data_IF_725765589590
#
_entry.id   IF_725765589590
#
_cell.length_a   1.000
_cell.length_b   1.000
_cell.length_c   1.000
_cell.angle_alpha   90.00
_cell.angle_beta   90.00
_cell.angle_gamma   90.00
#
_symmetry.space_group_name_H-M   'P 1'
#
loop_
_entity.id
_entity.type
_entity.pdbx_description
1 polymer ?
#
# COMPACT_ATOMS: atom_id res chain seq x y z
N UNK A 1 -2.02 -4.82 1.13
CA UNK A 1 -1.12 -5.21 -0.18
C UNK A 1 -0.81 -6.86 -0.15
N UNK A 2 -1.04 -7.32 -1.62
CA UNK A 2 -1.21 -8.44 -2.00
C UNK A 2 0.12 -8.61 -2.09
N UNK A 3 0.67 -9.76 -1.21
CA UNK A 3 2.14 -10.41 -1.29
C UNK A 3 2.38 -10.65 -2.34
N UNK A 4 1.62 -11.65 -2.91
CA UNK A 4 1.47 -12.59 -4.47
C UNK A 4 1.61 -11.94 -5.63
N UNK A 5 1.20 -10.34 -5.73
CA UNK A 5 0.90 -9.52 -6.84
C UNK A 5 2.01 -10.09 -7.61
N UNK A 6 2.00 -10.08 -9.13
CA UNK A 6 3.56 -9.63 -9.67
C UNK A 6 3.55 -8.41 -10.16
N UNK A 7 2.94 -7.57 -9.94
CA UNK A 7 3.52 -6.56 -9.90
C UNK A 7 2.17 -5.20 -9.36
N UNK A 8 2.57 -4.06 -8.93
CA UNK A 8 1.77 -3.67 -8.00
C UNK A 8 2.36 -1.76 -8.15
N UNK A 9 0.72 -1.58 -8.77
CA UNK A 9 0.97 0.00 -9.36
C UNK A 9 -0.12 0.90 -8.24
N UNK A 10 0.98 2.01 -7.83
CA UNK A 10 0.31 2.72 -7.11
C UNK A 10 -0.64 4.22 -7.67
N UNK A 11 -1.30 4.48 -7.76
CA UNK A 11 -2.29 5.62 -8.22
C UNK A 11 -1.60 6.81 -7.25
N UNK A 12 -1.21 8.17 -7.85
CA UNK A 12 -0.81 9.10 -7.60
C UNK A 12 -2.33 9.92 -6.54
N UNK A 13 -2.18 9.83 -5.23
CA UNK A 13 -3.10 10.74 -4.39
C UNK A 13 -3.56 9.81 -3.63
N UNK A 14 -3.50 8.61 -4.35
CA UNK A 14 -3.80 7.40 -2.98
C UNK A 14 -3.05 7.40 -2.10
N UNK A 15 -3.53 7.11 -0.66
CA UNK A 15 -3.02 6.40 0.63
C UNK A 15 -2.65 5.08 0.42
N UNK A 16 -1.67 5.10 1.15
CA UNK A 16 -0.92 3.51 0.89
C UNK A 16 -0.42 3.51 2.09
N UNK A 17 -0.57 3.08 3.49
CA UNK A 17 -0.36 2.26 4.66
C UNK A 17 -0.94 1.12 5.08
N UNK A 18 -0.34 0.49 5.92
CA UNK A 18 -0.36 -1.02 6.83
C UNK A 18 -2.12 -0.23 7.85
N UNK A 19 -1.96 0.89 8.22
CA UNK A 19 -2.83 0.81 9.03
C UNK A 19 -3.86 2.05 9.28
N UNK A 20 -4.84 2.21 9.50
CA UNK A 20 -5.71 3.61 9.18
C UNK A 20 -4.88 4.55 9.92
N UNK A 21 -4.49 6.17 9.26
CA UNK A 21 -3.58 6.77 10.01
C UNK A 21 -3.84 7.52 11.27
N UNK A 22 -5.08 7.15 11.47
CA UNK A 22 -5.46 7.72 13.23
C UNK A 22 -4.92 6.42 13.83
N UNK A 23 -4.50 5.06 13.45
CA UNK A 23 -4.35 4.20 14.31
C UNK A 23 -3.00 4.22 14.44
N UNK A 24 -2.37 4.42 13.41
CA UNK A 24 -0.83 4.59 13.06
C UNK A 24 -0.29 5.97 14.21
N UNK A 25 -0.90 6.87 13.97
CA UNK A 25 -0.48 7.78 14.89
C UNK A 25 -0.27 7.73 16.45
N UNK A 26 -1.85 7.16 16.75
CA UNK A 26 -2.15 6.74 18.04
C UNK A 26 -0.87 5.63 18.57
N UNK A 27 -0.09 5.07 17.58
CA UNK A 27 0.53 4.05 18.50
C UNK A 27 2.33 4.45 18.48
N UNK A 28 2.67 5.39 17.18
CA UNK A 28 3.58 6.24 16.98
C UNK A 28 4.06 6.94 17.79
N UNK A 29 3.03 8.14 18.20
CA UNK A 29 3.07 9.72 18.97
C UNK A 29 2.37 9.36 20.28
N UNK A 30 1.77 8.47 20.65
CA UNK A 30 1.20 7.97 22.02
C UNK A 30 1.40 9.12 23.13
N UNK A 31 2.70 8.93 23.57
CA UNK A 31 3.66 10.04 24.34
C UNK A 31 2.85 11.47 24.03
N UNK A 32 3.27 11.89 22.97
CA UNK A 32 3.09 13.46 22.41
C UNK A 32 1.47 13.87 22.45
N UNK A 33 0.48 13.11 22.11
CA UNK A 33 -1.26 12.92 21.87
C UNK A 33 -1.38 13.14 23.49
N UNK A 34 -0.82 12.21 24.23
CA UNK A 34 -1.10 11.91 25.65
C UNK A 34 -0.49 13.22 26.67
N UNK A 35 0.52 14.24 26.02
CA UNK A 35 0.52 15.36 26.64
C UNK A 35 -0.05 16.51 26.22
N UNK A 36 -0.94 16.51 24.95
CA UNK A 36 -1.54 17.86 24.70
C UNK A 36 -3.46 17.65 25.44
N UNK A 37 -3.67 19.18 25.39
CA UNK A 37 -4.68 19.47 25.88
C UNK A 37 -6.16 18.76 25.81
N UNK A 38 -6.06 18.46 23.99
CA UNK A 38 -7.27 17.62 23.25
C UNK A 38 -6.71 16.77 22.30
N UNK A 39 -6.38 15.62 22.73
CA UNK A 39 -6.22 14.00 22.28
C UNK A 39 -7.00 14.24 21.19
N UNK A 40 -8.22 14.21 20.87
CA UNK A 40 -8.85 14.40 19.93
C UNK A 40 -8.03 15.38 18.26
N UNK A 41 -8.13 16.46 18.61
CA UNK A 41 -7.59 17.61 17.82
C UNK A 41 -5.76 17.27 17.55
N UNK A 42 -5.24 16.52 18.23
CA UNK A 42 -3.68 16.49 18.11
C UNK A 42 -3.84 14.93 17.59
N UNK A 43 -4.23 14.03 17.79
CA UNK A 43 -4.65 12.76 16.61
C UNK A 43 -5.12 13.09 15.32
N UNK A 44 -5.70 14.19 14.66
CA UNK A 44 -6.02 14.25 13.51
C UNK A 44 -5.05 15.20 12.86
N UNK A 45 -4.53 16.14 13.68
CA UNK A 45 -3.64 17.02 13.20
C UNK A 45 -2.16 16.17 12.76
N UNK A 46 -1.54 15.41 13.40
CA UNK A 46 -0.70 14.26 13.38
C UNK A 46 -1.24 13.37 12.45
N UNK A 47 -2.28 12.69 12.51
CA UNK A 47 -3.07 11.78 11.30
C UNK A 47 -2.82 12.31 9.77
N UNK A 48 -2.99 13.72 9.89
CA UNK A 48 -3.43 14.54 8.55
C UNK A 48 -1.45 14.31 8.23
N UNK A 49 -1.18 15.16 9.10
CA UNK A 49 0.66 15.19 8.90
C UNK A 49 1.38 13.54 8.68
N UNK A 50 1.08 12.55 8.88
CA UNK A 50 1.32 11.30 9.37
C UNK A 50 0.93 11.28 7.33
N UNK A 51 -0.21 11.19 7.24
CA UNK A 51 -0.67 11.05 5.22
C UNK A 51 -0.25 11.66 4.71
N UNK A 52 0.14 12.54 5.24
CA UNK A 52 1.17 13.76 3.97
C UNK A 52 2.62 13.34 3.85
N UNK A 53 3.03 13.07 4.62
CA UNK A 53 5.01 12.57 4.96
C UNK A 53 5.07 11.17 4.52
N UNK A 54 4.28 10.49 4.80
CA UNK A 54 4.63 8.95 4.93
C UNK A 54 3.84 8.01 3.90
N UNK A 55 2.35 8.51 4.11
CA UNK A 55 1.60 7.66 3.09
C UNK A 55 1.37 8.08 1.91
N UNK A 56 2.24 8.52 1.09
CA UNK A 56 2.10 9.02 -0.31
C UNK A 56 1.77 8.04 -1.38
N UNK A 57 2.00 7.79 -2.23
CA UNK A 57 1.96 6.37 -3.54
C UNK A 57 4.14 6.28 -3.98
N UNK A 58 4.64 7.90 -3.67
CA UNK A 58 5.86 7.77 -4.29
C UNK A 58 6.84 7.10 -2.96
N UNK A 59 6.41 7.43 -1.48
CA UNK A 59 6.86 6.71 -0.63
C UNK A 59 6.58 5.19 -0.40
N UNK A 60 5.68 4.99 -1.05
CA UNK A 60 4.86 3.23 -1.25
C UNK A 60 6.47 2.79 -2.13
N UNK A 61 6.03 2.97 -3.24
CA UNK A 61 7.67 2.47 -3.92
C UNK A 61 8.87 2.40 -3.07
N UNK A 62 9.23 3.62 -2.71
CA UNK A 62 10.53 4.14 -1.98
C UNK A 62 10.47 2.42 -1.10
N UNK A 63 9.60 2.47 -0.20
CA UNK A 63 9.35 1.41 0.81
C UNK A 63 9.29 -0.13 0.12
N UNK A 64 9.23 -0.11 -0.94
CA UNK A 64 9.06 -1.10 -1.77
C UNK A 64 7.48 -2.22 -1.60
N UNK A 65 6.27 -1.17 -1.03
CA UNK A 65 5.05 -1.77 -0.85
C UNK A 65 4.47 -1.62 -2.37
N UNK A 66 4.84 -0.60 -3.07
CA UNK A 66 4.46 -0.39 -4.78
C UNK A 66 5.70 -0.77 -5.95
N UNK A 67 5.81 -1.09 -6.82
CA UNK A 67 6.38 -1.46 -8.11
C UNK A 67 6.85 -0.07 -8.41
N UNK A 68 5.82 0.55 -8.98
CA UNK A 68 5.89 2.17 -9.62
C UNK A 68 4.03 2.65 -9.23
N UNK A 69 4.94 3.82 -9.48
CA UNK A 69 3.23 4.82 -9.78
C UNK A 69 2.79 5.32 -10.77
N UNK A 70 1.84 5.36 -10.69
CA UNK A 70 1.12 6.48 -12.18
C UNK A 70 -0.07 7.35 -11.73
N UNK A 71 -0.44 7.62 -12.66
CA UNK A 71 -1.58 8.90 -12.78
C UNK A 71 -2.53 8.37 -13.02
N UNK A 72 -3.88 8.74 -12.22
CA UNK A 72 -4.91 8.79 -12.66
C UNK A 72 -5.78 8.27 -13.75
N UNK A 73 -5.19 9.47 -15.13
CA UNK A 73 -5.58 9.54 -16.10
C UNK A 73 -4.80 8.54 -16.99
N UNK A 74 -3.54 7.94 -16.16
CA UNK A 74 -3.02 6.88 -18.03
C UNK A 74 -2.99 5.36 -16.64
N UNK A 75 -3.54 5.39 -15.89
CA UNK A 75 -3.86 4.26 -14.77
C UNK A 75 -4.49 3.24 -15.91
N UNK A 76 -4.89 3.39 -16.71
CA UNK A 76 -5.36 2.27 -17.59
C UNK A 76 -4.36 1.92 -18.73
N UNK A 77 -3.47 2.88 -19.23
CA UNK A 77 -2.71 2.53 -20.20
C UNK A 77 -1.36 1.71 -19.22
N UNK A 78 -0.86 1.95 -18.00
CA UNK A 78 -0.13 1.48 -17.06
C UNK A 78 -0.76 -0.12 -16.84
N UNK A 79 -2.46 -0.19 -16.50
CA UNK A 79 -2.36 -1.57 -16.77
C UNK A 79 -2.20 -2.13 -17.61
N UNK A 80 -2.70 -1.89 -19.17
CA UNK A 80 -2.79 -2.83 -20.44
C UNK A 80 -0.42 -3.19 -20.39
N UNK A 81 0.14 -2.21 -20.30
CA UNK A 81 1.15 -1.99 -20.22
C UNK A 81 2.00 -2.99 -19.27
N UNK A 82 1.39 -2.86 -18.04
CA UNK A 82 1.52 -3.98 -16.92
C UNK A 82 1.14 -5.80 -17.82
N UNK A 83 -0.18 -5.74 -17.96
CA UNK A 83 -0.22 -6.81 -18.56
C UNK A 83 0.45 -7.57 -19.66
N UNK A 84 1.18 -6.24 -20.53
CA UNK A 84 2.05 -6.95 -22.08
C UNK A 84 3.31 -7.37 -21.49
N UNK A 85 3.76 -6.81 -20.25
CA UNK A 85 5.45 -6.86 -19.68
C UNK A 85 5.26 -7.90 -18.98
N UNK A 86 4.09 -9.02 -18.31
CA UNK A 86 3.48 -9.98 -18.07
C UNK A 86 3.66 -11.19 -18.30
N UNK A 87 3.13 -10.88 -20.02
CA UNK A 87 2.08 -11.66 -20.73
C UNK A 87 3.19 -13.37 -20.60
N UNK A 88 4.57 -13.01 -20.80
CA UNK A 88 5.85 -13.89 -21.18
C UNK A 88 5.81 -14.59 -19.26
N UNK A 89 5.33 -14.10 -18.20
CA UNK A 89 5.66 -14.64 -17.25
C UNK A 89 5.28 -16.11 -16.87
N UNK A 90 6.25 -16.84 -16.89
CA UNK A 90 5.74 -18.29 -16.66
C UNK A 90 6.20 -18.52 -14.68
N UNK A 91 4.98 -18.93 -13.82
CA UNK A 91 5.42 -19.21 -12.76
C UNK A 91 5.44 -20.44 -12.29
N UNK A 92 6.80 -21.08 -12.05
CA UNK A 92 6.76 -22.45 -12.18
C UNK A 92 6.35 -22.87 -10.30
N UNK A 93 4.98 -23.75 -10.10
CA UNK A 93 4.49 -24.32 -9.13
C UNK A 93 5.06 -25.37 -8.98
N UNK A 94 5.46 -26.06 -7.73
CA UNK A 94 5.66 -26.83 -6.86
C UNK A 94 4.57 -27.95 -7.65
N UNK A 95 5.03 -29.24 -8.02
CA UNK A 95 3.88 -30.27 -8.71
C UNK A 95 3.35 -30.99 -7.56
N UNK A 96 2.24 -31.08 -7.10
CA UNK A 96 1.12 -31.30 -6.89
C UNK A 96 1.03 -32.85 -6.97
N UNK A 97 1.45 -33.78 -5.67
CA UNK A 97 1.81 -35.38 -5.86
C UNK A 97 0.54 -35.80 -5.87
N UNK A 98 -0.51 -35.10 -5.10
CA UNK A 98 -2.39 -35.08 -4.98
C UNK A 98 -2.95 -34.61 -5.40
N UNK A 99 -4.18 -34.13 -5.50
CA UNK A 99 -5.21 -33.87 -5.80
C UNK A 99 -5.96 -33.61 -4.62
N UNK A 100 -6.34 -32.45 -3.73
CA UNK A 100 -7.23 -32.53 -3.11
C UNK A 100 -8.71 -33.23 -3.44
N UNK A 101 -9.17 -34.46 -3.71
CA UNK A 101 -10.43 -34.99 -3.54
C UNK A 101 -11.18 -34.12 -2.46
N UNK A 102 -12.25 -33.36 -3.27
CA UNK A 102 -13.40 -32.92 -2.18
C UNK A 102 -14.32 -34.03 -1.62
N UNK A 103 -14.47 -34.62 -0.49
CA UNK A 103 -15.25 -35.08 -0.18
C UNK A 103 -16.73 -34.56 -0.13
#
# INVERSE_FOLDING_TARGET
VLANAALKIAVNGCTVSALGPNAAVSVLYEAEIDASDNIIAATNAKAAQYTAEVCSAANAVAAGAADMTCDAANARASVVAAFELLSTKRAARLPKKHGNMAL
#
